data_IF_821046925458
#
_entry.id   IF_821046925458
#
_cell.length_a   1.000
_cell.length_b   1.000
_cell.length_c   1.000
_cell.angle_alpha   90.00
_cell.angle_beta   90.00
_cell.angle_gamma   90.00
#
_symmetry.space_group_name_H-M   'P 1'
#
loop_
_entity.id
_entity.type
_entity.pdbx_description
1 polymer ?
#
# COMPACT_ATOMS: atom_id res chain seq x y z
N UNK A 1 -1.76 -8.75 4.16
CA UNK A 1 -0.26 -8.34 3.51
C UNK A 1 0.42 -9.20 2.67
N UNK A 2 1.47 -10.30 3.76
CA UNK A 2 2.56 -11.31 3.03
C UNK A 2 1.29 -12.40 2.35
N UNK A 3 0.26 -12.80 2.60
CA UNK A 3 -0.46 -13.58 2.01
C UNK A 3 -1.17 -13.37 0.58
N UNK A 4 -1.14 -11.98 0.20
CA UNK A 4 -1.61 -11.06 -0.88
C UNK A 4 0.10 -11.37 -2.02
N UNK A 5 0.54 -10.86 -1.20
CA UNK A 5 2.12 -10.70 -2.07
C UNK A 5 2.48 -12.35 -2.18
N UNK A 6 2.56 -13.41 -1.83
CA UNK A 6 3.06 -14.58 -1.82
C UNK A 6 2.16 -15.69 -2.40
N UNK A 7 0.67 -15.13 -3.03
CA UNK A 7 -0.26 -15.54 -3.91
C UNK A 7 0.18 -15.32 -5.17
N UNK A 8 1.53 -14.74 -5.53
CA UNK A 8 2.06 -14.31 -7.28
C UNK A 8 2.41 -15.48 -7.44
N UNK A 9 2.54 -15.66 -9.12
CA UNK A 9 2.92 -16.47 -9.55
C UNK A 9 4.62 -16.74 -9.79
N UNK A 10 5.64 -17.38 -9.69
CA UNK A 10 6.89 -17.64 -10.01
C UNK A 10 7.02 -16.79 -10.58
N UNK A 11 7.93 -15.92 -10.31
CA UNK A 11 8.83 -15.27 -11.58
C UNK A 11 8.34 -13.89 -11.70
N UNK A 12 6.72 -13.54 -11.17
CA UNK A 12 6.31 -12.18 -10.55
C UNK A 12 7.07 -11.29 -10.20
N UNK A 13 7.24 -9.99 -10.42
CA UNK A 13 8.14 -8.71 -9.86
C UNK A 13 8.24 -8.50 -9.03
N UNK A 14 9.22 -8.04 -8.32
CA UNK A 14 9.15 -7.65 -6.84
C UNK A 14 8.36 -6.68 -6.61
N UNK A 15 8.20 -5.50 -7.06
CA UNK A 15 7.04 -4.42 -7.02
C UNK A 15 5.63 -4.79 -7.45
N UNK A 16 6.05 -5.53 -8.40
CA UNK A 16 4.02 -6.19 -8.70
C UNK A 16 3.47 -6.79 -6.94
N UNK A 17 4.25 -7.34 -6.50
CA UNK A 17 3.88 -8.33 -5.35
C UNK A 17 3.74 -7.12 -4.03
N UNK A 18 4.60 -6.35 -4.12
CA UNK A 18 4.89 -5.38 -3.42
C UNK A 18 3.88 -4.27 -3.12
N UNK A 19 3.41 -3.61 -4.31
CA UNK A 19 1.76 -3.24 -4.98
C UNK A 19 0.64 -3.84 -4.37
N UNK A 20 0.46 -5.31 -4.58
CA UNK A 20 -0.04 -6.13 -4.36
C UNK A 20 -0.61 -5.96 -2.57
N UNK A 21 0.75 -6.00 -1.89
CA UNK A 21 0.72 -6.43 -0.58
C UNK A 21 0.61 -4.75 0.00
N UNK A 22 1.00 -3.71 -0.47
CA UNK A 22 0.08 -2.39 0.12
C UNK A 22 -1.13 -1.91 -0.45
N UNK A 23 -1.78 -2.50 -1.22
CA UNK A 23 -2.85 -2.45 -1.22
C UNK A 23 -4.16 -2.64 -0.58
N UNK A 24 -3.74 -3.95 0.00
CA UNK A 24 -4.92 -4.52 1.60
C UNK A 24 -4.66 -3.02 2.66
N UNK A 25 -3.59 -2.38 2.31
CA UNK A 25 -3.70 -1.27 3.63
C UNK A 25 -4.28 0.05 2.83
N UNK A 26 -3.57 0.34 1.95
CA UNK A 26 -4.26 1.52 0.80
C UNK A 26 -5.57 1.53 0.33
N UNK A 27 -6.08 0.47 -0.13
CA UNK A 27 -7.18 0.22 -1.30
C UNK A 27 -8.09 -0.95 -0.89
N UNK A 28 -8.30 -1.37 0.43
CA UNK A 28 -8.79 -2.40 0.57
C UNK A 28 -10.43 -2.49 0.29
N UNK A 29 -10.96 -1.35 -0.36
CA UNK A 29 -12.49 -1.07 -0.93
C UNK A 29 -12.04 -1.35 -2.99
N UNK A 30 -11.03 -0.78 -3.05
CA UNK A 30 -10.86 -0.86 -4.65
C UNK A 30 -11.48 0.56 -4.86
N UNK A 31 -11.74 1.97 -3.87
CA UNK A 31 -11.73 2.74 -4.56
C UNK A 31 -10.89 4.07 -5.01
N UNK A 32 -9.64 3.42 -4.75
CA UNK A 32 -8.44 4.33 -4.56
C UNK A 32 -8.19 3.99 -6.04
N UNK A 33 -7.71 4.59 -7.24
CA UNK A 33 -7.06 4.69 -8.42
C UNK A 33 -5.30 4.96 -8.33
N UNK A 34 -4.71 5.69 -7.44
CA UNK A 34 -3.02 5.40 -7.63
C UNK A 34 -3.46 6.30 -5.85
N UNK A 35 -2.11 5.28 -5.26
CA UNK A 35 -1.09 5.78 -4.21
C UNK A 35 -0.42 6.92 -4.20
N UNK A 36 -1.08 8.36 -3.25
CA UNK A 36 -0.02 9.53 -3.17
C UNK A 36 0.77 9.29 -1.77
N UNK A 37 2.02 9.00 -2.33
CA UNK A 37 3.03 8.57 -1.25
C UNK A 37 3.73 9.81 -0.44
N UNK A 38 3.09 11.46 -0.97
CA UNK A 38 3.79 12.37 -0.59
C UNK A 38 2.76 12.88 1.37
N UNK A 39 1.72 12.66 1.03
CA UNK A 39 0.71 12.41 2.20
C UNK A 39 0.27 11.65 2.49
N UNK A 40 0.43 11.27 4.14
CA UNK A 40 -0.55 10.51 5.17
C UNK A 40 -2.11 11.24 5.39
N UNK A 41 -2.80 10.21 4.69
CA UNK A 41 -4.34 11.05 4.77
C UNK A 41 -4.80 11.13 6.30
N UNK A 42 -4.26 10.67 7.37
CA UNK A 42 -4.82 10.73 8.53
C UNK A 42 -4.07 12.16 9.26
N UNK A 43 -2.86 12.61 8.74
CA UNK A 43 -2.46 13.35 8.61
C UNK A 43 -1.64 13.64 10.05
N UNK A 44 -0.02 14.19 9.57
CA UNK A 44 0.61 14.48 10.72
C UNK A 44 0.99 15.59 11.67
N UNK A 45 -0.03 16.70 11.91
CA UNK A 45 0.72 18.00 12.44
C UNK A 45 0.51 17.85 13.68
N UNK A 46 -0.73 16.66 14.27
CA UNK A 46 -0.45 16.67 15.30
C UNK A 46 0.40 15.65 16.22
N UNK A 47 1.49 15.27 15.55
CA UNK A 47 3.27 14.49 16.05
C UNK A 47 4.22 15.32 15.59
N UNK A 48 4.30 16.27 14.07
CA UNK A 48 4.81 17.51 14.24
C UNK A 48 5.45 18.39 15.40
N UNK A 49 4.20 18.71 15.75
CA UNK A 49 4.61 19.21 17.15
C UNK A 49 5.17 19.57 18.31
N UNK A 50 5.36 18.18 18.70
CA UNK A 50 5.81 17.25 19.84
C UNK A 50 7.58 17.55 19.54
#
# INVERSE_FOLDING_TARGET
VCKRMDSYPDGTGILDRIFGGISIYYNYTGSVDCFDIRDDPHGMNGWNWQ
#
